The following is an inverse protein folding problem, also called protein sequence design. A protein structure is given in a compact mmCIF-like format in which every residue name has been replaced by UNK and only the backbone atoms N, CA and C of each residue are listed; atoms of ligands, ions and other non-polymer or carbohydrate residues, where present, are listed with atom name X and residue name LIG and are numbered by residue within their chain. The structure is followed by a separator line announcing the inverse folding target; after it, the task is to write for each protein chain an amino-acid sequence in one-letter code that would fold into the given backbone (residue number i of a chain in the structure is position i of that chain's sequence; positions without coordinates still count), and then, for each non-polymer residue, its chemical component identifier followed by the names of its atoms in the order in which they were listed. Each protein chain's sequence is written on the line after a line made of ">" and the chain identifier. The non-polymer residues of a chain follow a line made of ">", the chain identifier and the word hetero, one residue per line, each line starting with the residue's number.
data_IF_950865808382
#
_entry.id   IF_950865808382
#
_cell.length_a   1.000
_cell.length_b   1.000
_cell.length_c   1.000
_cell.angle_alpha   90.00
_cell.angle_beta   90.00
_cell.angle_gamma   90.00
#
_symmetry.space_group_name_H-M   'P 1'
#
loop_
_entity.id
_entity.type
_entity.pdbx_description
1 polymer ?
#
# COMPACT_ATOMS: atom_id res chain seq x y z
N UNK A 1 -12.33 16.63 31.77
CA UNK A 1 -12.37 16.07 31.05
C UNK A 1 -11.71 16.12 29.28
N UNK A 2 -10.30 15.55 29.22
CA UNK A 2 -9.10 16.19 28.16
C UNK A 2 -9.47 15.72 26.63
N UNK A 3 -10.18 16.50 25.67
CA UNK A 3 -10.40 15.77 24.59
C UNK A 3 -9.03 15.29 24.15
N UNK A 4 -8.72 13.90 24.34
CA UNK A 4 -7.83 13.38 23.22
C UNK A 4 -7.52 13.48 21.31
N UNK A 5 -6.93 14.29 21.04
CA UNK A 5 -6.43 14.48 19.49
C UNK A 5 -6.03 13.35 19.16
N UNK A 6 -6.64 12.68 17.87
CA UNK A 6 -5.96 11.88 17.34
C UNK A 6 -5.38 12.30 16.32
N UNK A 7 -3.90 12.14 16.74
CA UNK A 7 -3.53 12.49 15.31
C UNK A 7 -3.14 11.47 14.09
N UNK A 8 -3.88 11.96 13.17
CA UNK A 8 -4.06 11.61 11.83
C UNK A 8 -2.44 11.12 10.90
N UNK A 9 -1.71 10.03 10.89
CA UNK A 9 -0.93 10.04 9.97
C UNK A 9 -0.74 9.63 8.54
N UNK A 10 -0.27 10.15 7.46
CA UNK A 10 -0.81 9.66 6.42
C UNK A 10 0.16 9.23 5.70
N UNK A 11 1.43 8.29 6.22
CA UNK A 11 1.90 7.46 5.99
C UNK A 11 1.56 6.17 4.96
N UNK A 12 1.87 5.57 3.85
CA UNK A 12 1.11 4.68 3.40
C UNK A 12 2.07 3.18 3.73
N UNK A 13 3.57 3.85 3.71
CA UNK A 13 4.61 2.60 3.79
C UNK A 13 3.95 1.29 4.99
N UNK A 14 4.31 -0.17 4.75
CA UNK A 14 3.59 -0.81 5.72
C UNK A 14 4.42 -1.91 5.71
N UNK A 15 5.03 -2.73 6.58
CA UNK A 15 5.48 -4.16 6.76
C UNK A 15 4.11 -5.43 6.72
N UNK A 16 4.02 -5.84 6.04
CA UNK A 16 2.88 -6.99 6.46
C UNK A 16 3.83 -8.31 5.68
N UNK A 17 4.05 -9.74 6.45
CA UNK A 17 4.18 -11.04 5.90
C UNK A 17 5.73 -10.87 5.76
N UNK A 18 6.53 -9.92 6.28
CA UNK A 18 8.08 -9.67 5.93
C UNK A 18 7.92 -9.29 4.77
N UNK A 19 7.14 -8.89 3.89
CA UNK A 19 7.35 -7.79 2.73
C UNK A 19 7.40 -6.63 3.33
N UNK A 20 7.91 -5.38 2.65
CA UNK A 20 8.06 -4.19 2.83
C UNK A 20 7.67 -3.25 2.10
N UNK A 21 6.29 -2.76 1.86
CA UNK A 21 5.56 -2.33 0.70
C UNK A 21 5.86 -0.42 1.00
N UNK A 22 5.62 -0.55 -0.34
CA UNK A 22 6.00 1.55 -0.02
C UNK A 22 4.63 2.23 0.00
N UNK A 23 3.11 1.19 -0.04
CA UNK A 23 1.97 1.82 -0.21
C UNK A 23 1.31 0.39 -0.03
N UNK A 24 -0.26 0.39 0.20
CA UNK A 24 -0.92 -0.75 0.63
C UNK A 24 -1.51 -0.96 -0.58
N UNK A 25 -1.23 -0.45 -1.93
CA UNK A 25 -1.92 -0.40 -3.31
C UNK A 25 -1.04 -2.30 -3.69
N UNK A 26 -1.79 -2.98 -4.53
CA UNK A 26 -1.10 -4.11 -5.05
C UNK A 26 -2.53 -4.52 -6.17
N UNK A 27 -2.04 -5.22 -7.04
CA UNK A 27 -2.84 -6.04 -7.98
C UNK A 27 -3.68 -7.45 -7.47
N UNK A 28 -4.64 -6.83 -8.34
CA UNK A 28 -5.82 -8.40 -7.36
C UNK A 28 -5.05 -9.73 -9.00
N UNK A 29 -4.92 -10.93 -8.54
CA UNK A 29 -4.90 -11.81 -8.69
C UNK A 29 -5.51 -11.75 -10.15
N UNK A 30 -4.94 -12.53 -11.23
CA UNK A 30 -5.56 -12.33 -12.73
C UNK A 30 -6.16 -11.03 -13.37
N UNK A 31 -5.86 -9.78 -12.54
CA UNK A 31 -5.98 -8.65 -13.44
C UNK A 31 -5.13 -7.92 -13.94
N UNK A 32 -3.36 -8.57 -13.65
CA UNK A 32 -2.44 -7.93 -14.27
C UNK A 32 -1.62 -8.74 -14.85
N UNK A 33 -1.91 -9.89 -15.22
CA UNK A 33 -0.76 -10.78 -15.86
C UNK A 33 0.45 -11.26 -15.39
N UNK A 34 1.26 -11.13 -16.38
CA UNK A 34 2.73 -10.97 -15.54
C UNK A 34 3.35 -9.33 -15.55
N UNK A 35 2.60 -8.56 -16.31
CA UNK A 35 2.89 -7.19 -16.21
C UNK A 35 3.70 -6.43 -17.25
N UNK A 36 3.72 -7.61 -18.87
CA UNK A 36 4.34 -7.40 -19.45
C UNK A 36 3.64 -5.93 -20.51
N UNK A 37 2.42 -5.84 -20.51
CA UNK A 37 1.37 -4.45 -21.31
C UNK A 37 2.24 -3.98 -20.21
N UNK A 38 2.41 -3.50 -19.13
CA UNK A 38 2.86 -2.15 -18.23
C UNK A 38 4.33 -1.71 -18.27
N UNK A 39 5.04 -2.69 -18.88
CA UNK A 39 6.34 -2.44 -18.65
C UNK A 39 7.20 -0.89 -18.97
N UNK A 40 6.55 -0.02 -19.53
CA UNK A 40 7.11 0.77 -20.93
C UNK A 40 6.53 1.87 -19.34
N UNK A 41 5.56 2.12 -18.84
CA UNK A 41 4.80 2.91 -18.03
C UNK A 41 5.40 3.34 -16.62
#
# INVERSE_FOLDING_TARGET
>A
MGTKKIKFDATMAMEIAGLKLKNPVMTASGTFGYGEEYADY
#
